data_IF_652646767455
#
_entry.id   IF_652646767455
#
_cell.length_a   1.000
_cell.length_b   1.000
_cell.length_c   1.000
_cell.angle_alpha   90.00
_cell.angle_beta   90.00
_cell.angle_gamma   90.00
#
_symmetry.space_group_name_H-M   'P 1'
#
loop_
_entity.id
_entity.type
_entity.pdbx_description
1 polymer ?
#
# COMPACT_ATOMS: atom_id res chain seq x y z
N UNK A 1 -3.05 -22.89 19.05
CA UNK A 1 -4.54 -21.92 18.22
C UNK A 1 -4.04 -22.45 16.89
N UNK A 2 -5.63 -22.26 15.75
CA UNK A 2 -5.67 -22.00 15.16
C UNK A 2 -5.83 -21.04 14.12
N UNK A 3 -4.59 -19.72 14.13
CA UNK A 3 -5.45 -18.41 13.37
C UNK A 3 -5.39 -18.40 12.01
N UNK A 4 -6.93 -17.72 11.93
CA UNK A 4 -7.58 -17.70 10.12
C UNK A 4 -7.59 -16.91 9.99
N UNK A 5 -6.60 -15.60 10.78
CA UNK A 5 -6.51 -14.02 10.05
C UNK A 5 -5.67 -13.69 9.15
N UNK A 6 -5.20 -14.57 8.90
CA UNK A 6 -4.12 -13.89 7.95
C UNK A 6 -3.92 -12.69 6.72
N UNK A 7 -5.25 -12.36 5.97
CA UNK A 7 -5.33 -11.21 5.57
C UNK A 7 -5.77 -10.31 5.73
N UNK A 8 -5.79 -9.80 7.22
CA UNK A 8 -5.30 -8.74 8.08
C UNK A 8 -4.39 -8.45 8.71
N UNK A 9 -3.43 -9.17 8.99
CA UNK A 9 -2.15 -9.55 9.50
C UNK A 9 -1.79 -11.18 9.33
N UNK A 10 -0.24 -11.26 9.29
CA UNK A 10 0.23 -12.36 9.01
C UNK A 10 0.88 -12.77 10.21
N UNK A 11 0.54 -13.86 10.83
CA UNK A 11 0.39 -14.75 12.56
C UNK A 11 1.53 -16.19 12.11
N UNK A 12 2.17 -16.63 12.43
CA UNK A 12 3.28 -15.84 13.53
C UNK A 12 3.82 -14.98 12.31
N UNK A 13 5.16 -14.00 12.54
CA UNK A 13 5.78 -13.21 12.17
C UNK A 13 6.89 -14.15 11.98
N UNK A 14 7.45 -13.99 10.49
CA UNK A 14 8.59 -14.88 10.25
C UNK A 14 9.72 -14.39 11.03
N UNK A 15 10.72 -14.99 11.46
CA UNK A 15 11.71 -14.95 12.02
C UNK A 15 12.56 -13.85 12.14
N UNK A 16 12.73 -13.47 10.35
CA UNK A 16 13.24 -12.67 9.31
C UNK A 16 12.83 -11.16 9.50
N UNK A 17 11.86 -10.61 9.86
CA UNK A 17 11.02 -9.60 9.91
C UNK A 17 11.64 -9.12 11.63
N UNK A 18 11.47 -9.92 12.59
CA UNK A 18 11.61 -9.80 14.08
C UNK A 18 13.42 -9.43 14.04
N UNK A 19 13.93 -10.08 13.30
CA UNK A 19 15.83 -9.55 13.25
C UNK A 19 15.93 -8.37 12.48
N UNK A 20 15.26 -8.39 11.67
CA UNK A 20 15.33 -6.74 10.16
C UNK A 20 15.03 -5.60 10.93
N UNK A 21 13.98 -5.85 12.08
CA UNK A 21 13.49 -4.82 13.36
C UNK A 21 13.80 -4.32 14.00
N UNK A 22 14.66 -5.31 14.77
CA UNK A 22 15.32 -5.31 15.87
C UNK A 22 16.97 -5.37 15.58
N UNK A 23 17.20 -5.78 14.43
CA UNK A 23 18.59 -4.86 13.82
C UNK A 23 18.80 -3.33 13.40
N UNK A 24 17.62 -3.07 13.00
CA UNK A 24 17.63 -1.41 12.57
C UNK A 24 17.26 -0.99 14.12
N UNK A 25 16.25 -0.87 14.86
CA UNK A 25 15.86 -0.84 16.64
C UNK A 25 17.16 -0.68 17.20
N UNK A 26 18.01 -1.25 17.31
CA UNK A 26 19.53 -1.67 18.42
C UNK A 26 20.33 -0.68 17.37
N UNK A 27 20.62 -0.12 16.34
CA UNK A 27 21.59 0.38 16.14
C UNK A 27 21.23 2.70 15.69
N UNK A 28 22.17 3.18 15.90
CA UNK A 28 22.22 4.83 15.43
C UNK A 28 21.64 4.54 14.10
N UNK A 29 20.60 4.57 14.08
CA UNK A 29 19.50 5.30 12.61
C UNK A 29 19.19 6.71 12.19
N UNK A 30 19.60 7.19 11.65
CA UNK A 30 19.01 8.66 11.12
C UNK A 30 17.89 8.30 10.31
N UNK A 31 17.58 9.88 10.03
CA UNK A 31 16.55 10.16 9.28
C UNK A 31 16.68 9.83 7.67
N UNK A 32 16.38 9.01 6.96
CA UNK A 32 16.29 8.57 5.75
C UNK A 32 16.28 9.60 4.84
N UNK A 33 16.65 10.25 4.09
CA UNK A 33 16.44 11.57 3.07
C UNK A 33 17.37 12.94 3.66
N UNK A 34 17.25 13.06 4.98
CA UNK A 34 18.06 14.18 5.69
C UNK A 34 18.96 13.83 6.34
N UNK A 35 20.13 14.60 5.71
CA UNK A 35 21.89 14.83 5.80
C UNK A 35 22.38 13.81 4.99
N UNK A 36 23.89 13.76 5.38
CA UNK A 36 24.89 13.36 4.37
C UNK A 36 25.37 11.98 5.48
N UNK A 37 24.70 12.65 6.66
CA UNK A 37 26.12 11.92 8.21
C UNK A 37 25.89 10.17 7.68
N UNK A 38 26.87 9.17 8.53
CA UNK A 38 26.86 7.90 8.63
C UNK A 38 25.14 7.42 8.61
N UNK A 39 24.83 7.46 9.59
CA UNK A 39 23.45 7.08 10.20
C UNK A 39 22.10 7.12 9.04
N UNK A 40 21.96 8.57 8.36
CA UNK A 40 21.02 8.94 7.45
C UNK A 40 21.98 8.01 6.64
N UNK A 41 23.16 8.03 5.68
CA UNK A 41 23.35 6.86 4.68
C UNK A 41 22.53 5.58 5.07
N UNK A 42 23.00 5.06 6.14
CA UNK A 42 22.70 3.76 6.53
C UNK A 42 21.09 3.47 6.45
N UNK A 43 20.18 4.65 7.10
CA UNK A 43 19.10 4.13 7.03
C UNK A 43 18.45 4.18 5.92
N UNK A 44 18.53 5.52 4.70
CA UNK A 44 18.52 5.27 3.58
C UNK A 44 19.13 3.82 2.50
N UNK A 45 20.23 3.53 2.77
CA UNK A 45 20.12 2.28 2.26
C UNK A 45 19.47 0.76 2.96
N UNK A 46 19.02 0.99 3.70
CA UNK A 46 17.74 0.06 4.43
C UNK A 46 16.41 -0.10 3.40
N UNK A 47 15.81 1.56 3.36
CA UNK A 47 14.85 1.95 2.59
C UNK A 47 15.03 1.51 0.94
N UNK A 48 16.35 2.55 0.49
CA UNK A 48 16.23 1.85 -0.84
C UNK A 48 16.05 0.27 -1.36
N UNK A 49 16.85 -0.63 -0.38
CA UNK A 49 17.15 -2.47 -0.38
C UNK A 49 15.42 -2.84 -0.24
N UNK A 50 14.47 -2.18 0.47
CA UNK A 50 13.78 -2.79 0.21
C UNK A 50 12.49 -2.19 -0.32
N UNK A 51 12.73 -1.15 -1.16
CA UNK A 51 12.39 -0.68 -2.49
C UNK A 51 13.10 -1.55 -3.71
N UNK A 52 13.80 -1.85 -3.89
CA UNK A 52 14.32 -2.91 -4.74
C UNK A 52 14.20 -4.12 -4.95
N UNK A 53 14.00 -4.75 -3.11
CA UNK A 53 12.93 -5.93 -3.09
C UNK A 53 11.56 -6.36 -3.55
N UNK A 54 10.90 -4.84 -3.39
CA UNK A 54 9.60 -4.82 -3.58
C UNK A 54 9.21 -4.98 -5.28
N UNK A 55 10.29 -4.00 -5.92
CA UNK A 55 10.18 -4.06 -7.43
C UNK A 55 10.97 -4.94 -7.84
N UNK A 56 11.48 -5.89 -7.56
CA UNK A 56 11.81 -7.25 -8.45
C UNK A 56 10.91 -8.31 -8.12
N UNK A 57 9.75 -7.86 -6.85
CA UNK A 57 8.37 -8.72 -6.86
C UNK A 57 7.20 -8.10 -7.67
N UNK A 58 7.37 -7.07 -7.91
CA UNK A 58 5.94 -6.23 -8.60
C UNK A 58 6.88 -6.47 -9.96
N UNK A 59 8.13 -6.73 -10.73
CA UNK A 59 8.24 -6.71 -11.92
C UNK A 59 8.15 -4.99 -12.41
N UNK A 60 8.76 -3.99 -11.72
CA UNK A 60 8.53 -3.10 -11.70
C UNK A 60 10.05 -2.12 -11.52
N UNK A 61 10.41 -0.64 -12.10
CA UNK A 61 11.80 -0.31 -11.43
C UNK A 61 11.74 0.25 -9.96
N UNK A 62 12.71 -0.02 -9.40
CA UNK A 62 12.31 0.91 -8.05
C UNK A 62 11.84 2.22 -7.54
N UNK A 63 11.74 3.02 -8.74
CA UNK A 63 11.78 4.43 -8.15
C UNK A 63 10.09 4.45 -9.15
N UNK A 64 9.37 2.90 -9.43
CA UNK A 64 7.72 2.92 -9.02
C UNK A 64 7.06 2.73 -8.10
N UNK A 65 7.71 2.26 -6.79
CA UNK A 65 7.69 2.08 -5.63
C UNK A 65 7.38 3.04 -4.41
N UNK A 66 6.02 3.28 -3.79
CA UNK A 66 6.27 4.57 -2.97
C UNK A 66 5.75 3.67 -1.76
N UNK A 67 6.29 4.12 -0.71
CA UNK A 67 5.93 3.80 0.60
C UNK A 67 4.88 4.13 1.08
N UNK A 68 3.87 3.84 1.54
CA UNK A 68 2.87 4.50 2.37
C UNK A 68 2.50 4.15 3.64
N UNK A 69 1.74 5.06 4.43
CA UNK A 69 1.49 4.47 6.12
C UNK A 69 0.61 3.37 6.29
N UNK A 70 -0.06 3.24 5.14
CA UNK A 70 -1.05 1.54 4.81
C UNK A 70 -1.69 1.37 4.02
N UNK A 71 -2.43 0.25 3.63
CA UNK A 71 -2.80 0.19 2.61
C UNK A 71 -4.06 1.29 1.89
N UNK A 72 -4.87 1.84 2.82
CA UNK A 72 -5.89 2.54 2.70
C UNK A 72 -5.32 4.11 2.31
N UNK A 73 -4.04 4.43 2.86
CA UNK A 73 -3.50 5.46 2.40
C UNK A 73 -3.16 5.48 1.26
N UNK A 74 -2.68 4.22 0.41
CA UNK A 74 -2.26 3.65 -1.09
C UNK A 74 -3.18 3.81 -1.82
N UNK A 75 -4.14 3.49 -1.82
CA UNK A 75 -5.48 3.17 -2.13
C UNK A 75 -6.11 4.73 -2.62
N UNK A 76 -5.74 5.46 -1.42
CA UNK A 76 -6.65 7.18 -1.38
C UNK A 76 -5.51 7.75 -2.63
N UNK A 77 -3.93 7.55 -2.37
CA UNK A 77 -3.42 8.26 -3.28
C UNK A 77 -3.26 7.84 -4.78
N UNK A 78 -3.52 6.38 -5.26
CA UNK A 78 -3.69 5.94 -6.27
C UNK A 78 -5.61 6.39 -6.89
N UNK A 79 -6.32 6.28 -6.27
CA UNK A 79 -7.66 6.49 -6.94
C UNK A 79 -7.89 8.36 -7.33
N UNK A 80 -7.09 8.51 -6.17
CA UNK A 80 -7.40 10.51 -6.40
C UNK A 80 -6.33 10.60 -7.02
N UNK A 81 -5.20 10.30 -7.45
CA UNK A 81 -3.82 10.60 -8.34
C UNK A 81 -4.27 9.89 -10.04
N UNK A 82 -5.04 9.05 -10.14
CA UNK A 82 -4.97 8.29 -11.58
C UNK A 82 -6.43 8.75 -12.23
N UNK A 83 -7.45 9.10 -11.05
CA UNK A 83 -8.70 9.42 -11.77
C UNK A 83 -8.78 10.89 -11.71
N UNK A 84 -9.50 10.90 -13.30
CA UNK A 84 -9.77 12.51 -13.83
C UNK A 84 -11.31 13.01 -13.96
N UNK A 85 -11.30 14.04 -14.09
CA UNK A 85 -13.44 14.46 -13.77
C UNK A 85 -13.66 13.92 -15.28
N UNK A 86 -15.03 13.81 -15.03
CA UNK A 86 -15.56 12.79 -16.50
C UNK A 86 -14.98 11.51 -16.25
N UNK A 87 -13.99 10.79 -15.55
CA UNK A 87 -14.10 9.41 -15.70
C UNK A 87 -15.64 8.72 -15.17
N UNK A 88 -15.20 7.44 -15.45
CA UNK A 88 -16.21 6.54 -15.43
C UNK A 88 -15.60 5.31 -14.96
N UNK A 89 -16.22 4.84 -13.58
CA UNK A 89 -15.45 3.98 -12.84
C UNK A 89 -16.30 2.60 -12.28
N UNK A 90 -15.80 1.56 -12.56
CA UNK A 90 -16.17 0.62 -11.98
C UNK A 90 -16.07 -0.21 -10.99
N UNK A 91 -16.64 -0.42 -10.17
CA UNK A 91 -16.29 -1.27 -8.72
C UNK A 91 -17.30 -2.84 -7.93
N UNK A 92 -16.63 -3.38 -7.85
CA UNK A 92 -17.04 -4.57 -7.04
C UNK A 92 -18.24 -4.11 -5.64
N UNK A 93 -19.18 -4.30 -5.21
CA UNK A 93 -20.41 -4.26 -4.10
C UNK A 93 -19.70 -4.65 -2.90
N UNK A 94 -18.88 -5.44 -3.07
CA UNK A 94 -18.12 -5.38 -1.66
C UNK A 94 -16.52 -5.33 -1.54
N UNK A 95 -16.07 -4.40 -2.51
CA UNK A 95 -14.53 -3.53 -2.56
C UNK A 95 -14.78 -2.94 -0.92
N UNK A 96 -13.69 -3.02 -0.50
CA UNK A 96 -13.55 -2.44 0.75
C UNK A 96 -13.60 -1.35 1.02
N UNK A 97 -13.32 -0.51 2.13
CA UNK A 97 -14.09 0.52 2.26
C UNK A 97 -13.02 1.61 1.91
N UNK A 98 -11.84 1.44 2.21
CA UNK A 98 -10.54 2.22 1.44
C UNK A 98 -10.45 2.49 0.01
N UNK A 99 -11.80 1.42 -0.41
CA UNK A 99 -11.50 2.08 -2.58
C UNK A 99 -13.23 2.60 -2.25
N UNK A 100 -14.31 2.14 -1.70
CA UNK A 100 -15.53 3.43 -2.06
C UNK A 100 -15.49 3.88 -1.13
N UNK A 101 -15.01 4.35 -0.54
CA UNK A 101 -15.61 5.54 0.19
C UNK A 101 -14.60 6.66 -0.67
N UNK A 102 -13.81 6.65 -1.14
CA UNK A 102 -12.66 7.93 -1.76
C UNK A 102 -13.69 8.13 -3.12
N UNK A 103 -14.00 7.20 -3.27
CA UNK A 103 -14.85 6.89 -5.08
C UNK A 103 -16.15 7.34 -4.84
N UNK A 104 -17.22 7.16 -3.96
CA UNK A 104 -18.89 7.59 -3.25
C UNK A 104 -18.14 9.57 -2.83
N UNK A 105 -17.28 9.76 -2.60
CA UNK A 105 -16.80 11.07 -2.20
C UNK A 105 -16.71 11.90 -3.42
N UNK A 106 -15.98 11.24 -4.61
CA UNK A 106 -15.79 11.75 -5.79
C UNK A 106 -16.84 11.92 -6.42
N UNK A 107 -17.84 10.84 -6.83
CA UNK A 107 -18.96 10.74 -7.54
C UNK A 107 -19.70 11.84 -6.75
N UNK A 108 -19.83 12.24 -5.47
CA UNK A 108 -21.07 13.23 -4.72
C UNK A 108 -20.45 14.51 -5.01
N UNK A 109 -19.20 14.88 -5.24
CA UNK A 109 -18.90 15.97 -6.14
C UNK A 109 -18.68 16.02 -7.69
N UNK A 110 -19.52 14.86 -7.83
CA UNK A 110 -19.74 15.06 -9.66
C UNK A 110 -18.01 15.18 -10.77
N UNK A 111 -17.37 14.55 -10.07
CA UNK A 111 -16.18 14.38 -10.25
C UNK A 111 -15.62 13.18 -11.17
N UNK A 112 -16.53 11.74 -10.89
CA UNK A 112 -16.61 10.63 -11.40
C UNK A 112 -17.99 10.35 -11.92
N UNK A 113 -17.93 9.27 -12.37
CA UNK A 113 -19.60 8.38 -12.63
C UNK A 113 -18.95 6.95 -12.03
N UNK A 114 -19.75 6.35 -10.99
CA UNK A 114 -19.89 5.33 -10.46
C UNK A 114 -20.58 4.42 -10.66
N UNK A 115 -20.27 3.18 -11.43
CA UNK A 115 -21.17 1.66 -11.15
C UNK A 115 -20.56 1.01 -10.45
N UNK A 116 -21.71 0.01 -9.76
CA UNK A 116 -21.30 -0.72 -8.89
C UNK A 116 -21.80 -2.49 -9.71
N UNK A 117 -20.58 -3.52 -9.33
CA UNK A 117 -20.58 -4.96 -9.80
C UNK A 117 -22.04 -5.27 -8.67
N UNK A 118 -22.50 -6.08 -8.86
CA UNK A 118 -22.98 -6.70 -7.57
C UNK A 118 -22.72 -8.43 -8.46
N UNK A 119 -21.93 -9.28 -7.09
CA UNK A 119 -21.58 -10.28 -7.13
C UNK A 119 -23.14 -11.17 -7.28
N UNK A 120 -23.13 -12.13 -8.32
CA UNK A 120 -24.14 -13.27 -8.29
C UNK A 120 -23.88 -14.39 -7.53
N UNK A 121 -24.91 -15.28 -7.70
CA UNK A 121 -24.49 -16.11 -6.63
C UNK A 121 -23.39 -17.38 -7.34
N UNK A 122 -22.51 -16.69 -8.16
CA UNK A 122 -21.67 -17.59 -8.86
C UNK A 122 -20.52 -16.86 -8.82
N UNK A 123 -20.53 -15.52 -8.18
CA UNK A 123 -18.67 -14.62 -7.72
C UNK A 123 -19.42 -13.87 -9.29
N UNK A 124 -18.33 -12.84 -9.72
CA UNK A 124 -18.70 -11.53 -10.57
C UNK A 124 -18.23 -12.27 -11.76
N UNK A 125 -18.91 -12.52 -12.65
CA UNK A 125 -18.93 -12.57 -13.73
C UNK A 125 -18.67 -11.57 -14.90
#
# INVERSE_FOLDING_TARGET
MIYLDNAATSWPKPPEVLRAVNGVMSRPFGNPGRGGHRASLCAGRVVYACREAAARYLGCAPERVIFTLNCTDALNMAIRGCLHRGDHVLATHDAHNAVMRPLAGMEQRGEISLSILRAGEGGVS
#
